data_IF_060952229467
#
_entry.id   IF_060952229467
#
_cell.length_a   1.000
_cell.length_b   1.000
_cell.length_c   1.000
_cell.angle_alpha   90.00
_cell.angle_beta   90.00
_cell.angle_gamma   90.00
#
_symmetry.space_group_name_H-M   'P 1'
#
loop_
_entity.id
_entity.type
_entity.pdbx_description
1 polymer ?
#
# COMPACT_ATOMS: atom_id res chain seq x y z
N UNK A 1 7.48 -27.02 -3.32
CA UNK A 1 8.14 -25.53 -2.77
C UNK A 1 8.29 -25.56 -1.05
N UNK A 2 9.52 -25.18 -1.03
CA UNK A 2 9.84 -25.38 0.27
C UNK A 2 9.23 -24.30 1.11
N UNK A 3 8.79 -24.77 2.82
CA UNK A 3 8.05 -23.78 3.46
C UNK A 3 9.01 -22.13 3.08
N UNK A 4 10.01 -22.32 4.05
CA UNK A 4 11.38 -21.25 3.60
C UNK A 4 10.92 -20.06 2.55
N UNK A 5 10.98 -20.84 0.95
CA UNK A 5 10.33 -20.39 -0.09
C UNK A 5 9.25 -19.50 -0.19
N UNK A 6 8.19 -20.01 0.66
CA UNK A 6 6.57 -19.26 0.51
C UNK A 6 6.96 -18.26 1.39
N UNK A 7 7.36 -18.12 2.50
CA UNK A 7 7.47 -16.63 3.80
C UNK A 7 8.36 -15.61 3.15
N UNK A 8 9.70 -16.21 2.53
CA UNK A 8 10.35 -15.46 1.71
C UNK A 8 9.91 -14.82 0.74
N UNK A 9 8.89 -15.13 -0.60
CA UNK A 9 8.41 -14.47 -1.28
C UNK A 9 7.14 -13.84 -0.77
N UNK A 10 6.37 -14.09 0.19
CA UNK A 10 5.11 -13.54 1.39
C UNK A 10 5.95 -11.94 1.60
N UNK A 11 7.33 -12.52 2.19
CA UNK A 11 8.28 -11.50 2.94
C UNK A 11 8.62 -10.59 1.44
N UNK A 12 9.30 -10.87 0.75
CA UNK A 12 9.38 -9.50 -0.33
C UNK A 12 8.32 -9.34 -1.14
N UNK A 13 7.15 -9.48 -1.10
CA UNK A 13 5.55 -8.56 -1.77
C UNK A 13 5.23 -7.97 -0.60
N UNK A 14 5.36 -8.40 0.20
CA UNK A 14 4.18 -7.64 1.70
C UNK A 14 4.75 -6.78 2.44
N UNK A 15 6.21 -6.87 2.55
CA UNK A 15 6.62 -5.65 3.44
C UNK A 15 6.46 -4.47 2.46
N UNK A 16 7.35 -4.20 1.18
CA UNK A 16 7.27 -3.02 0.08
C UNK A 16 5.43 -2.71 -0.05
N UNK A 17 4.83 -3.51 -0.06
CA UNK A 17 3.08 -3.30 0.41
C UNK A 17 2.65 -2.30 1.50
N UNK A 18 2.79 -3.05 2.38
CA UNK A 18 2.96 -2.02 3.89
C UNK A 18 3.81 -0.74 3.94
N UNK A 19 4.60 -1.23 3.56
CA UNK A 19 5.24 0.52 3.29
C UNK A 19 4.90 1.65 2.58
N UNK A 20 4.06 0.91 1.48
CA UNK A 20 3.73 1.76 0.69
C UNK A 20 2.42 2.34 1.13
N UNK A 21 1.49 1.38 1.76
CA UNK A 21 0.44 1.59 2.55
C UNK A 21 0.69 2.87 3.13
N UNK A 22 1.75 2.73 4.04
CA UNK A 22 2.11 4.09 5.13
C UNK A 22 2.61 5.38 4.19
N UNK A 23 3.82 5.10 3.25
CA UNK A 23 4.06 6.48 2.50
C UNK A 23 3.13 7.36 1.31
N UNK A 24 2.08 6.09 0.86
CA UNK A 24 0.93 6.81 0.16
C UNK A 24 0.13 8.48 0.83
N UNK A 25 0.03 7.94 2.06
CA UNK A 25 -0.54 9.04 2.36
C UNK A 25 0.37 9.65 3.19
N UNK A 26 1.38 9.87 3.34
CA UNK A 26 2.67 10.77 3.73
C UNK A 26 2.71 11.44 2.30
N UNK A 27 3.28 10.74 1.93
CA UNK A 27 3.23 11.83 0.54
C UNK A 27 2.21 12.78 -0.40
N UNK A 28 0.74 12.60 -0.31
CA UNK A 28 -0.70 13.02 -0.48
C UNK A 28 -0.75 14.46 0.59
N UNK A 29 -0.27 13.83 1.51
CA UNK A 29 -0.74 15.04 2.95
C UNK A 29 0.88 15.97 2.26
N UNK A 30 1.81 15.81 2.20
CA UNK A 30 2.69 16.68 1.65
C UNK A 30 2.59 17.40 0.49
N UNK A 31 2.00 16.33 -0.58
CA UNK A 31 1.18 16.91 -1.76
C UNK A 31 0.60 18.35 -1.51
N UNK A 32 -0.17 18.10 -1.00
CA UNK A 32 -1.28 19.36 -0.27
C UNK A 32 -1.13 20.36 0.76
N UNK A 33 0.19 20.46 1.24
CA UNK A 33 0.68 21.19 2.00
C UNK A 33 1.66 22.14 1.19
N UNK A 34 2.35 21.31 0.29
CA UNK A 34 2.93 22.34 -0.86
C UNK A 34 2.44 23.12 -1.72
N UNK A 35 1.41 22.56 -2.22
CA UNK A 35 0.26 23.09 -3.06
C UNK A 35 -0.38 24.48 -2.60
N UNK A 36 -0.74 23.84 -1.37
CA UNK A 36 -1.43 24.93 -0.59
C UNK A 36 -0.83 26.61 -0.25
N UNK A 37 0.88 25.95 -0.09
CA UNK A 37 1.39 27.23 -0.16
C UNK A 37 1.87 27.83 -1.52
N UNK A 38 0.94 27.59 -2.63
CA UNK A 38 1.04 27.39 -3.86
C UNK A 38 0.52 28.46 -4.87
N UNK A 39 -0.67 28.03 -3.87
CA UNK A 39 -2.45 28.62 -4.06
C UNK A 39 -2.14 30.15 -3.99
N UNK A 40 -1.37 30.86 -3.58
CA UNK A 40 -0.86 31.97 -3.03
C UNK A 40 -0.19 32.49 -4.71
N UNK A 41 0.22 31.65 -5.51
CA UNK A 41 1.21 32.15 -6.60
C UNK A 41 1.38 31.69 -8.00
N UNK A 42 0.15 31.22 -8.25
CA UNK A 42 0.13 30.75 -10.28
C UNK A 42 0.00 29.27 -10.16
N UNK A 43 -0.39 28.30 -9.32
CA UNK A 43 -0.11 26.97 -9.40
C UNK A 43 -1.69 26.40 -9.66
N UNK A 44 -2.89 26.51 -10.17
CA UNK A 44 -4.16 25.48 -10.83
C UNK A 44 -4.26 23.96 -9.79
N UNK A 45 -4.14 23.89 -8.84
CA UNK A 45 -5.31 22.02 -8.45
C UNK A 45 -5.96 22.21 -9.59
N UNK A 46 -5.47 21.09 -10.82
CA UNK A 46 -6.11 20.55 -11.69
C UNK A 46 -7.63 20.25 -11.47
N UNK A 47 -7.71 19.41 -10.01
CA UNK A 47 -8.87 18.96 -9.63
C UNK A 47 -8.76 18.72 -8.16
N UNK A 48 -9.25 19.63 -7.36
CA UNK A 48 -9.26 19.33 -5.85
C UNK A 48 -10.00 18.03 -5.33
N UNK A 49 -10.73 17.53 -6.33
CA UNK A 49 -12.20 16.82 -6.00
C UNK A 49 -11.19 15.56 -6.24
N UNK A 50 -10.23 15.54 -6.86
CA UNK A 50 -9.19 14.10 -7.17
C UNK A 50 -8.51 13.62 -6.57
N UNK A 51 -7.64 14.72 -5.92
CA UNK A 51 -6.29 14.83 -4.75
C UNK A 51 -7.53 14.46 -3.61
N UNK A 52 -8.79 15.42 -3.12
CA UNK A 52 -9.52 14.42 -2.23
C UNK A 52 -9.67 13.10 -2.02
N UNK A 53 -10.37 12.53 -2.58
CA UNK A 53 -10.35 11.60 -3.22
C UNK A 53 -9.69 10.56 -3.01
N UNK A 54 -8.66 10.39 -3.19
CA UNK A 54 -7.23 10.02 -3.62
C UNK A 54 -6.39 10.12 -2.03
N UNK A 55 -6.86 11.16 -1.21
CA UNK A 55 -6.33 11.19 0.21
C UNK A 55 -7.01 10.35 1.21
N UNK A 56 -8.51 10.46 1.14
CA UNK A 56 -9.85 9.60 1.68
C UNK A 56 -9.54 8.29 1.48
N UNK A 57 -9.16 7.55 0.10
CA UNK A 57 -8.51 6.06 0.05
C UNK A 57 -7.48 5.90 0.64
N UNK A 58 -6.45 6.77 0.75
CA UNK A 58 -5.02 6.32 0.71
C UNK A 58 -4.90 6.30 2.33
N UNK A 59 -5.75 7.12 3.70
CA UNK A 59 -6.02 6.97 4.50
C UNK A 59 -6.76 6.33 5.15
N UNK A 60 -8.01 5.89 4.52
CA UNK A 60 -9.15 4.65 4.79
C UNK A 60 -8.30 3.36 5.21
N UNK A 61 -7.46 2.84 4.16
CA UNK A 61 -6.69 1.41 3.55
C UNK A 61 -5.95 1.35 5.56
N UNK A 62 -4.75 2.20 5.82
CA UNK A 62 -3.95 2.51 6.73
C UNK A 62 -4.81 2.26 8.13
N UNK A 63 -6.03 3.52 8.30
CA UNK A 63 -6.68 3.22 9.02
C UNK A 63 -7.87 1.97 9.37
N UNK A 64 -8.12 1.66 8.39
CA UNK A 64 -8.87 -0.24 8.11
C UNK A 64 -7.65 -0.96 9.32
N UNK A 65 -6.52 -0.77 9.07
CA UNK A 65 -5.92 -2.11 9.33
C UNK A 65 -5.52 -1.95 10.58
N UNK A 66 -5.43 -0.60 10.99
CA UNK A 66 -4.90 0.13 12.92
C UNK A 66 -5.90 -0.53 13.28
N UNK A 67 -7.42 -0.24 12.80
CA UNK A 67 -8.67 -0.65 13.76
C UNK A 67 -8.36 -2.13 13.85
N UNK A 68 -8.16 -3.16 12.90
CA UNK A 68 -8.45 -4.33 12.69
C UNK A 68 -7.07 -4.63 13.55
N UNK A 69 -6.17 -4.07 13.42
CA UNK A 69 -4.64 -4.43 14.66
C UNK A 69 -5.47 -5.00 16.20
N UNK A 70 -6.08 -3.48 16.44
CA UNK A 70 -6.35 -3.22 17.79
C UNK A 70 -7.94 -4.14 18.32
N UNK A 71 -8.76 -4.50 17.31
CA UNK A 71 -9.52 -4.77 17.77
C UNK A 71 -9.53 -6.68 17.91
N UNK A 72 -8.26 -7.09 17.00
CA UNK A 72 -8.03 -8.71 17.37
C UNK A 72 -6.90 -8.77 18.18
N UNK A 73 -6.43 -7.56 19.53
CA UNK A 73 -5.69 -7.54 20.06
C UNK A 73 -3.95 -8.07 19.14
N UNK A 74 -3.59 -7.63 18.25
CA UNK A 74 -2.65 -7.92 17.53
C UNK A 74 -2.63 -9.67 17.24
N UNK A 75 -3.40 -10.03 16.64
CA UNK A 75 -3.39 -11.42 16.28
C UNK A 75 -3.02 -11.45 14.73
N UNK A 76 -1.37 -11.42 14.62
CA UNK A 76 -1.29 -11.65 13.09
C UNK A 76 -1.59 -12.32 12.03
N UNK A 77 -1.98 -13.39 12.80
CA UNK A 77 -2.93 -14.65 12.02
C UNK A 77 -4.39 -14.21 11.60
N UNK A 78 -4.69 -12.96 12.04
CA UNK A 78 -6.16 -12.54 11.79
C UNK A 78 -6.38 -11.38 10.64
N UNK A 79 -4.89 -10.68 10.94
CA UNK A 79 -4.41 -9.71 10.26
C UNK A 79 -3.76 -9.86 8.75
N UNK A 80 -3.20 -11.04 8.75
CA UNK A 80 -2.91 -11.74 7.17
C UNK A 80 -4.13 -11.92 6.59
N UNK A 81 -4.95 -12.72 7.04
CA UNK A 81 -6.09 -13.07 6.79
C UNK A 81 -7.12 -11.69 6.20
N UNK A 82 -7.49 -11.34 7.26
CA UNK A 82 -8.50 -9.65 6.53
C UNK A 82 -7.07 -9.00 5.96
N UNK A 83 -5.96 -8.93 6.01
CA UNK A 83 -5.20 -8.14 4.82
C UNK A 83 -5.32 -9.01 3.46
N UNK A 84 -5.69 -10.36 3.23
CA UNK A 84 -5.84 -10.97 1.98
C UNK A 84 -6.86 -10.79 1.38
N UNK A 85 -7.93 -11.00 2.31
CA UNK A 85 -9.49 -10.84 1.90
C UNK A 85 -9.59 -9.06 1.20
N UNK A 86 -9.32 -8.22 2.01
CA UNK A 86 -9.57 -6.89 1.59
C UNK A 86 -8.84 -6.18 0.14
N UNK A 87 -7.31 -6.87 0.17
CA UNK A 87 -6.28 -6.11 -0.86
C UNK A 87 -6.66 -6.72 -2.36
N UNK A 88 -8.03 -7.56 -2.69
CA UNK A 88 -8.62 -7.21 -4.22
C UNK A 88 -9.36 -6.03 -4.71
N UNK A 89 -10.47 -6.05 -3.72
CA UNK A 89 -10.94 -5.24 -3.89
C UNK A 89 -10.18 -3.46 -3.45
N UNK A 90 -9.76 -3.96 -2.58
CA UNK A 90 -8.81 -2.27 -2.67
C UNK A 90 -8.11 -2.07 -3.54
N UNK A 91 -7.11 -3.33 -4.68
CA UNK A 91 -6.55 -2.57 -5.77
C UNK A 91 -7.16 -2.58 -6.74
N UNK A 92 -8.65 -2.65 -6.84
CA UNK A 92 -9.38 -2.75 -8.02
C UNK A 92 -9.88 -1.53 -8.12
N UNK A 93 -9.58 -0.62 -7.08
CA UNK A 93 -10.10 0.79 -6.71
C UNK A 93 -9.11 1.76 -6.96
N UNK A 94 -7.88 1.33 -6.57
CA UNK A 94 -6.64 1.82 -6.11
C UNK A 94 -5.89 2.01 -7.89
N UNK A 95 -6.36 0.83 -8.59
CA UNK A 95 -5.61 0.78 -10.13
C UNK A 95 -6.98 2.02 -10.73
N UNK A 96 -8.36 2.04 -10.48
CA UNK A 96 -9.42 2.95 -11.28
C UNK A 96 -8.51 4.25 -10.45
N UNK A 97 -8.43 4.72 -9.87
CA UNK A 97 -7.72 5.99 -8.64
C UNK A 97 -6.54 6.07 -9.72
N UNK A 98 -5.45 5.38 -9.71
CA UNK A 98 -4.46 5.66 -9.86
C UNK A 98 -4.39 5.90 -11.88
N UNK A 99 -5.15 4.75 -12.82
CA UNK A 99 -5.38 5.57 -14.07
C UNK A 99 -5.84 7.12 -14.26
N UNK A 100 -6.95 7.72 -13.14
CA UNK A 100 -7.90 8.39 -13.29
C UNK A 100 -6.67 9.94 -12.76
N UNK A 101 -5.65 9.27 -11.94
CA UNK A 101 -4.87 10.10 -10.87
C UNK A 101 -4.04 10.55 -12.26
N UNK A 102 -3.40 9.87 -12.73
CA UNK A 102 -2.29 9.91 -13.84
C UNK A 102 -2.86 10.90 -14.98
N UNK A 103 -4.32 10.51 -15.82
CA UNK A 103 -4.81 11.22 -16.74
C UNK A 103 -4.92 12.61 -16.11
N UNK A 104 -5.48 13.21 -14.86
CA UNK A 104 -6.29 14.04 -14.92
C UNK A 104 -4.69 15.41 -13.86
N UNK A 105 -3.99 14.67 -13.61
CA UNK A 105 -2.62 15.51 -13.31
C UNK A 105 -1.75 15.76 -13.96
N UNK A 106 -1.71 15.18 -15.11
CA UNK A 106 -1.08 14.89 -16.10
C UNK A 106 -0.16 16.62 -16.87
N UNK A 107 -1.07 17.44 -16.46
CA UNK A 107 -1.30 18.54 -17.24
C UNK A 107 -0.73 19.70 -15.82
N UNK A 108 -1.01 19.40 -14.74
CA UNK A 108 -1.05 20.34 -13.72
C UNK A 108 -0.31 21.47 -13.61
N UNK A 109 1.61 21.11 -13.86
CA UNK A 109 2.26 21.79 -13.38
C UNK A 109 2.88 22.37 -14.46
N UNK A 110 2.17 22.08 -16.06
CA UNK A 110 2.74 22.85 -17.49
C UNK A 110 3.43 24.24 -16.97
N UNK A 111 4.53 24.25 -17.37
CA UNK A 111 5.46 24.00 -18.40
C UNK A 111 6.66 23.66 -17.87
N UNK A 112 6.28 22.68 -16.48
CA UNK A 112 7.45 21.96 -15.70
C UNK A 112 7.46 21.06 -16.44
N UNK A 113 8.34 19.66 -16.95
CA UNK A 113 8.31 18.83 -17.35
C UNK A 113 7.98 17.61 -16.30
N UNK A 114 7.54 16.72 -17.08
CA UNK A 114 6.59 15.39 -15.39
C UNK A 114 7.79 14.95 -14.95
N UNK A 115 8.92 14.64 -15.08
CA UNK A 115 10.36 13.93 -15.01
C UNK A 115 11.09 14.65 -13.94
N UNK A 116 10.71 15.82 -13.83
CA UNK A 116 11.61 16.83 -12.75
C UNK A 116 12.99 16.82 -12.97
N UNK A 117 13.89 17.65 -14.20
CA UNK A 117 14.83 17.21 -14.87
C UNK A 117 15.31 18.82 -14.06
N UNK A 118 16.93 18.20 -13.55
CA UNK A 118 17.88 18.78 -12.76
C UNK A 118 18.25 19.98 -13.43
N UNK A 119 18.04 20.11 -14.68
CA UNK A 119 18.61 20.85 -15.93
C UNK A 119 17.63 22.08 -15.76
N UNK A 120 15.67 21.63 -15.68
CA UNK A 120 15.15 22.94 -15.99
C UNK A 120 15.06 23.99 -14.98
N UNK A 121 14.70 25.36 -15.94
CA UNK A 121 14.92 26.38 -14.83
C UNK A 121 13.38 26.61 -13.98
N UNK A 122 13.58 25.96 -13.08
CA UNK A 122 12.49 26.39 -11.99
C UNK A 122 12.67 27.58 -11.75
N UNK A 123 11.25 28.18 -11.48
CA UNK A 123 10.90 29.77 -11.31
C UNK A 123 11.42 29.67 -9.70
N UNK A 124 11.15 29.28 -9.03
CA UNK A 124 11.46 29.10 -7.16
C UNK A 124 11.86 27.60 -6.73
N UNK A 125 12.41 27.59 -5.62
CA UNK A 125 12.75 26.18 -5.57
C UNK A 125 11.66 25.32 -4.89
N UNK A 126 10.64 25.94 -4.64
CA UNK A 126 9.52 25.53 -4.29
C UNK A 126 9.14 24.52 -5.39
N UNK A 127 8.79 25.60 -6.11
CA UNK A 127 8.40 24.34 -8.10
C UNK A 127 9.02 22.82 -7.69
N UNK A 128 10.40 23.12 -7.92
CA UNK A 128 11.29 21.74 -8.11
C UNK A 128 10.48 20.71 -6.57
N UNK A 129 10.42 20.92 -5.44
CA UNK A 129 9.60 20.38 -4.70
C UNK A 129 8.49 19.91 -5.22
N UNK A 130 7.36 20.61 -5.14
CA UNK A 130 6.20 20.59 -5.67
C UNK A 130 6.29 18.83 -6.74
N UNK A 131 7.36 19.46 -7.81
CA UNK A 131 7.71 18.29 -8.64
C UNK A 131 8.06 17.24 -8.12
N UNK A 132 9.08 16.95 -7.73
CA UNK A 132 9.57 15.94 -7.07
C UNK A 132 8.16 14.83 -6.03
N UNK A 133 7.72 15.92 -5.25
CA UNK A 133 6.69 15.41 -4.45
C UNK A 133 5.64 14.34 -5.43
N UNK A 134 4.97 15.02 -5.97
CA UNK A 134 4.32 14.51 -7.27
C UNK A 134 4.52 13.42 -7.97
N UNK A 135 6.05 13.42 -8.60
CA UNK A 135 6.30 12.31 -9.23
C UNK A 135 6.47 11.10 -8.22
N UNK A 136 7.25 11.33 -7.18
CA UNK A 136 7.01 10.38 -6.07
C UNK A 136 5.98 9.58 -5.49
N UNK A 137 5.23 10.55 -5.25
CA UNK A 137 3.34 10.31 -5.14
C UNK A 137 3.28 9.30 -6.49
N UNK A 138 3.54 9.93 -7.60
CA UNK A 138 2.43 9.04 -8.85
C UNK A 138 3.81 7.27 -8.84
N UNK A 139 4.83 7.32 -8.63
CA UNK A 139 5.40 6.17 -8.01
C UNK A 139 5.05 5.23 -7.73
N UNK A 140 4.81 5.74 -5.98
CA UNK A 140 4.58 4.98 -5.24
C UNK A 140 3.37 4.72 -5.59
N UNK A 141 2.12 5.73 -5.71
CA UNK A 141 0.66 4.58 -6.52
C UNK A 141 0.97 3.52 -7.22
N UNK A 142 1.67 3.68 -8.56
CA UNK A 142 1.87 2.47 -9.32
C UNK A 142 2.80 1.37 -8.79
N UNK A 143 3.67 1.66 -8.13
CA UNK A 143 3.99 0.40 -7.14
C UNK A 143 3.40 -0.16 -6.68
N UNK A 144 2.59 0.09 -5.57
CA UNK A 144 1.42 -0.45 -4.71
C UNK A 144 0.45 -1.02 -5.97
N UNK A 145 -0.12 -0.81 -7.01
CA UNK A 145 -0.60 -1.80 -7.73
C UNK A 145 0.33 -2.75 -8.31
N UNK A 146 1.68 -2.65 -8.34
CA UNK A 146 2.51 -3.24 -9.18
C UNK A 146 2.56 -4.80 -8.33
N UNK A 147 2.97 -4.15 -6.72
CA UNK A 147 3.40 -5.14 -5.91
C UNK A 147 1.47 -5.80 -5.36
N UNK A 148 0.73 -5.41 -5.07
CA UNK A 148 -0.25 -5.83 -5.14
C UNK A 148 -1.26 -6.65 -6.14
N UNK A 149 -0.65 -6.56 -7.20
CA UNK A 149 -1.35 -7.34 -8.54
C UNK A 149 -0.21 -8.52 -8.13
N UNK A 150 0.90 -8.55 -7.79
CA UNK A 150 1.90 -9.77 -7.58
C UNK A 150 1.76 -10.42 -6.82
N UNK A 151 1.24 -9.98 -5.68
CA UNK A 151 0.54 -10.28 -4.18
C UNK A 151 -0.59 -11.26 -4.47
N UNK A 152 -1.64 -10.90 -5.31
CA UNK A 152 -2.82 -11.49 -5.84
C UNK A 152 -2.63 -12.65 -6.64
N UNK A 153 -1.65 -12.33 -7.80
CA UNK A 153 -1.68 -13.29 -8.62
C UNK A 153 -0.40 -14.59 -7.69
N UNK A 154 0.52 -14.24 -6.96
CA UNK A 154 1.10 -15.13 -5.80
C UNK A 154 0.03 -15.61 -4.85
N UNK A 155 -0.91 -14.97 -4.87
CA UNK A 155 -2.20 -15.69 -3.84
C UNK A 155 -3.05 -16.75 -4.82
N UNK A 156 -3.80 -16.75 -5.69
CA UNK A 156 -3.85 -17.65 -6.78
C UNK A 156 -3.30 -18.55 -7.16
N UNK A 157 -1.81 -18.55 -7.19
CA UNK A 157 -1.28 -19.48 -7.46
C UNK A 157 -0.66 -20.46 -6.17
N UNK A 158 -1.30 -20.00 -4.93
CA UNK A 158 -1.21 -21.17 -3.86
C UNK A 158 0.63 -20.34 -3.20
N UNK A 159 1.07 -19.46 -3.73
CA UNK A 159 2.55 -19.39 -3.66
C UNK A 159 2.87 -19.14 -2.65
N UNK A 160 1.55 -18.05 -1.65
CA UNK A 160 1.38 -17.61 -0.37
C UNK A 160 2.01 -18.81 0.84
N UNK A 161 2.27 -18.12 1.64
CA UNK A 161 2.59 -18.95 3.38
C UNK A 161 1.06 -19.12 3.54
N UNK A 162 0.71 -20.82 4.21
CA UNK A 162 -0.64 -21.13 4.25
C UNK A 162 -0.60 -21.20 5.66
N UNK A 163 -2.15 -21.35 6.69
CA UNK A 163 -1.91 -20.96 8.01
C UNK A 163 -1.15 -22.24 8.82
N UNK A 164 -0.79 -23.09 8.66
CA UNK A 164 0.45 -24.10 9.20
C UNK A 164 2.22 -23.57 9.27
N UNK A 165 2.22 -22.51 7.63
CA UNK A 165 3.35 -21.88 8.02
C UNK A 165 3.33 -21.14 8.66
N UNK A 166 2.04 -20.01 9.18
CA UNK A 166 2.33 -19.22 9.91
C UNK A 166 2.16 -19.20 11.28
N UNK A 167 1.23 -20.72 11.91
CA UNK A 167 0.99 -21.19 13.15
C UNK A 167 2.33 -21.00 13.97
N UNK A 168 3.71 -22.18 12.93
CA UNK A 168 4.87 -22.17 13.15
C UNK A 168 6.00 -21.34 13.35
N UNK A 169 5.50 -20.09 12.61
CA UNK A 169 6.15 -18.65 13.06
C UNK A 169 5.91 -17.91 14.44
N UNK A 170 4.97 -17.80 14.39
CA UNK A 170 4.30 -17.18 15.84
C UNK A 170 4.48 -18.12 16.79
N UNK A 171 4.92 -19.32 17.02
CA UNK A 171 4.88 -20.00 18.29
C UNK A 171 3.30 -20.70 18.62
N UNK A 172 2.42 -20.50 18.33
CA UNK A 172 1.10 -20.47 18.85
C UNK A 172 0.76 -22.47 18.42
N UNK A 173 1.17 -23.10 19.24
CA UNK A 173 0.61 -24.01 19.52
C UNK A 173 0.25 -23.95 20.51
N UNK A 174 -1.69 -24.02 19.92
CA UNK A 174 -2.68 -24.32 20.85
C UNK A 174 -2.75 -25.50 20.58
N UNK A 175 -2.72 -26.28 22.14
CA UNK A 175 -2.57 -27.37 22.54
C UNK A 175 -4.14 -27.67 22.52
N UNK A 176 -4.60 -28.15 21.35
CA UNK A 176 -6.09 -28.59 21.57
C UNK A 176 -5.91 -29.85 20.34
N UNK A 177 -6.39 -30.98 20.35
CA UNK A 177 -6.41 -31.86 18.99
C UNK A 177 -5.27 -32.75 19.30
N UNK A 178 -5.06 -33.46 20.45
CA UNK A 178 -4.30 -35.36 20.35
C UNK A 178 -5.39 -35.57 21.89
N UNK A 179 -6.48 -35.64 21.83
CA UNK A 179 -6.86 -36.93 22.38
C UNK A 179 -6.04 -38.09 22.38
N UNK A 180 -5.15 -38.34 24.11
CA UNK A 180 -4.91 -39.42 23.96
C UNK A 180 -4.81 -40.41 23.36
N UNK A 181 -4.27 -41.50 22.27
CA UNK A 181 -5.16 -42.79 21.67
C UNK A 181 -5.09 -43.92 23.12
N UNK A 182 -6.48 -44.18 22.92
CA UNK A 182 -6.76 -45.52 24.09
C UNK A 182 -5.94 -45.95 24.25
N UNK A 183 -4.47 -46.02 25.03
CA UNK A 183 -4.07 -47.32 25.34
C UNK A 183 -4.91 -48.69 25.82
N UNK A 184 -4.58 -49.63 24.83
CA UNK A 184 -5.20 -50.95 25.09
C UNK A 184 -4.04 -50.94 26.68
N UNK A 185 -4.66 -51.84 27.60
CA UNK A 185 -4.12 -52.19 28.58
C UNK A 185 -5.42 -53.05 29.43
N UNK A 186 -5.74 -54.67 28.76
CA UNK A 186 -5.79 -55.92 29.74
C UNK A 186 -7.00 -55.12 30.81
#
# INVERSE_FOLDING_TARGET
MTRNFRCLIGGILGIPLIILILLCPVFEILKFQYFFQQITREMKLANVIIEFCYLVCTISIPFSLVVSAICNCCRLKVFVETFKEELFPILLIWLIVAISYSVITKDEIKPIPSYCPSDFSYPHGISIATCRIRLMNLIFMWLFVLFGGLWIQAAYFGILPKDNDLKRLTGTYSYVDESPPPYWSN
#
